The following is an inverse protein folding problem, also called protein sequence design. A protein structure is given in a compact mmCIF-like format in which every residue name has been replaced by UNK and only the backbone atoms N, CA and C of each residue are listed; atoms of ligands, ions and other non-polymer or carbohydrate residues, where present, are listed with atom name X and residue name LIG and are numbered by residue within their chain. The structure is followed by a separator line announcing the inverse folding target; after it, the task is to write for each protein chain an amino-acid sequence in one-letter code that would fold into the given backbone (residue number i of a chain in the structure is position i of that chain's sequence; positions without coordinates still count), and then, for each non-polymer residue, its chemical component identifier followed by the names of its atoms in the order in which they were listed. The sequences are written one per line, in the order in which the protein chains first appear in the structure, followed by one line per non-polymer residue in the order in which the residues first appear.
data_IF_297962791598
#
_entry.id   IF_297962791598
#
_cell.length_a   1.000
_cell.length_b   1.000
_cell.length_c   1.000
_cell.angle_alpha   90.00
_cell.angle_beta   90.00
_cell.angle_gamma   90.00
#
_symmetry.space_group_name_H-M   'P 1'
#
loop_
_entity.id
_entity.type
_entity.pdbx_description
1 polymer ?
#
# COMPACT_ATOMS: atom_id res chain seq x y z
N UNK A 1 -6.12 -1.37 -3.62
CA UNK A 1 -5.65 0.00 -3.72
C UNK A 1 -5.87 0.23 -2.31
N UNK A 2 -4.41 1.37 -2.21
CA UNK A 2 -4.35 2.12 -0.78
C UNK A 2 -5.03 3.36 -0.99
N UNK A 3 -6.05 3.73 -0.01
CA UNK A 3 -6.84 4.61 -0.48
C UNK A 3 -6.31 5.47 0.88
N UNK A 4 -5.60 7.08 0.51
CA UNK A 4 -4.73 7.86 1.17
C UNK A 4 -5.60 8.96 1.05
N UNK A 5 -5.79 9.94 2.27
CA UNK A 5 -6.35 11.48 2.16
C UNK A 5 -5.22 12.44 2.70
N UNK A 6 -5.27 13.35 2.67
CA UNK A 6 -4.16 14.51 3.17
C UNK A 6 -4.89 15.82 3.46
N UNK A 7 -4.84 16.13 4.46
CA UNK A 7 -5.44 17.14 4.95
C UNK A 7 -4.48 18.50 5.09
N UNK A 8 -4.40 19.49 5.42
CA UNK A 8 -3.63 20.89 5.42
C UNK A 8 -4.48 21.96 4.46
N UNK A 9 -4.61 22.94 5.40
CA UNK A 9 -4.67 24.39 5.06
C UNK A 9 -4.26 25.44 4.31
N UNK A 10 -3.05 24.48 4.37
CA UNK A 10 -1.39 25.20 3.45
C UNK A 10 -1.08 24.21 2.32
N UNK A 11 -1.86 25.26 0.84
CA UNK A 11 -1.86 24.29 -0.08
C UNK A 11 0.18 24.30 -0.41
N UNK A 12 0.74 24.73 0.22
CA UNK A 12 2.16 24.49 -0.12
C UNK A 12 2.72 23.16 0.64
N UNK A 13 1.96 23.10 1.62
CA UNK A 13 2.70 21.43 2.69
C UNK A 13 2.09 20.79 2.35
N UNK A 14 0.73 21.14 2.08
CA UNK A 14 -0.29 19.94 1.13
C UNK A 14 0.13 19.10 -0.21
N UNK A 15 0.81 19.88 -1.11
CA UNK A 15 1.24 19.49 -2.43
C UNK A 15 3.00 18.86 -1.77
N UNK A 16 3.60 19.47 -0.90
CA UNK A 16 4.57 19.04 -0.42
C UNK A 16 4.75 17.15 -0.21
N UNK A 17 3.33 17.31 0.65
CA UNK A 17 3.25 15.96 1.35
C UNK A 17 2.77 15.06 0.17
N UNK A 18 2.21 15.71 -0.34
CA UNK A 18 1.13 14.48 -1.38
C UNK A 18 2.23 14.22 -2.80
N UNK A 19 3.54 14.98 -3.05
CA UNK A 19 4.39 14.95 -3.57
C UNK A 19 5.51 14.20 -3.04
N UNK A 20 5.81 13.72 -1.77
CA UNK A 20 6.74 12.74 -1.16
C UNK A 20 5.79 11.62 -0.98
N UNK A 21 4.39 11.66 -0.89
CA UNK A 21 3.97 10.04 -0.90
C UNK A 21 3.72 9.31 -2.12
N UNK A 22 3.50 10.24 -3.27
CA UNK A 22 3.58 9.73 -4.76
C UNK A 22 5.26 9.54 -5.15
N UNK A 23 6.20 9.76 -4.60
CA UNK A 23 7.72 9.75 -5.01
C UNK A 23 7.45 7.71 -3.87
N UNK A 24 7.24 7.84 -2.84
CA UNK A 24 7.23 6.77 -2.01
C UNK A 24 6.37 5.49 -2.58
N UNK A 25 5.58 6.02 -2.87
CA UNK A 25 4.72 4.77 -3.26
C UNK A 25 4.89 4.05 -5.03
N UNK A 26 5.45 5.14 -5.80
CA UNK A 26 5.94 4.89 -7.53
C UNK A 26 6.80 4.21 -7.42
N UNK A 27 7.98 4.60 -6.49
CA UNK A 27 9.35 3.41 -6.24
C UNK A 27 8.94 2.17 -5.91
N UNK A 28 7.82 1.87 -5.24
CA UNK A 28 7.65 0.55 -4.94
C UNK A 28 6.66 -0.43 -5.43
N UNK A 29 5.88 0.19 -6.72
CA UNK A 29 4.47 0.23 -7.42
C UNK A 29 3.70 -0.22 -7.01
N UNK A 30 3.15 0.43 -5.66
CA UNK A 30 2.27 0.25 -4.76
C UNK A 30 1.35 0.74 -5.60
N UNK A 31 0.04 0.28 -5.69
CA UNK A 31 -1.13 0.76 -5.93
C UNK A 31 -1.71 1.54 -4.89
N UNK A 32 -1.93 2.75 -5.37
CA UNK A 32 -2.43 4.12 -4.42
C UNK A 32 -3.65 5.04 -5.27
N UNK A 33 -4.47 5.11 -4.42
CA UNK A 33 -4.95 6.76 -4.98
C UNK A 33 -5.21 8.01 -3.59
N UNK A 34 -5.00 9.38 -4.19
CA UNK A 34 -4.41 10.30 -2.96
C UNK A 34 -5.52 11.30 -2.95
N UNK A 35 -7.00 11.15 -2.55
CA UNK A 35 -7.37 12.81 -2.09
C UNK A 35 -6.57 13.58 -1.23
N UNK A 36 -7.49 15.18 -1.89
CA UNK A 36 -6.39 16.22 -0.79
C UNK A 36 -7.65 17.16 -0.66
N UNK A 37 -7.38 17.37 0.53
CA UNK A 37 -8.42 18.33 1.44
C UNK A 37 -7.89 19.37 1.92
N UNK A 38 -8.61 21.09 1.75
CA UNK A 38 -8.11 21.79 2.11
C UNK A 38 -8.66 22.51 3.84
N UNK A 39 -9.68 21.91 4.00
CA UNK A 39 -10.50 21.67 5.36
C UNK A 39 -10.89 20.25 5.88
N UNK A 40 -10.72 20.40 7.02
CA UNK A 40 -11.41 19.27 7.48
C UNK A 40 -12.84 18.81 7.36
N UNK A 41 -13.70 19.85 7.68
CA UNK A 41 -15.02 19.32 6.89
C UNK A 41 -15.54 19.14 5.75
N UNK A 42 -14.57 19.71 4.59
CA UNK A 42 -14.78 18.91 3.40
C UNK A 42 -13.98 17.36 3.12
N UNK A 43 -13.47 17.14 4.25
CA UNK A 43 -12.59 15.97 4.14
C UNK A 43 -13.85 14.96 4.96
N UNK A 44 -14.62 15.40 5.95
CA UNK A 44 -15.72 14.86 6.48
C UNK A 44 -16.74 14.76 6.25
N UNK A 45 -16.90 15.60 4.97
CA UNK A 45 -18.42 15.27 3.98
C UNK A 45 -18.27 14.68 3.02
N UNK A 46 -16.51 14.32 2.15
CA UNK A 46 -16.25 13.81 1.03
C UNK A 46 -15.94 12.17 1.00
N UNK A 47 -14.85 12.38 2.20
CA UNK A 47 -14.69 10.95 2.16
C UNK A 47 -15.46 9.77 2.57
N UNK A 48 -15.30 8.94 1.56
CA UNK A 48 -16.34 7.36 1.57
C UNK A 48 -15.24 6.39 1.77
N UNK A 49 -14.14 6.22 1.73
CA UNK A 49 -13.09 5.32 1.97
C UNK A 49 -11.52 5.95 2.59
N UNK A 50 -11.04 5.65 3.62
CA UNK A 50 -9.70 5.95 3.56
C UNK A 50 -9.42 4.55 4.78
N UNK A 51 -7.45 4.34 4.01
CA UNK A 51 -7.04 3.59 4.57
C UNK A 51 -5.76 4.36 5.73
N UNK A 52 -5.39 4.95 4.92
CA UNK A 52 -4.17 6.24 5.52
C UNK A 52 -4.79 7.82 5.73
N UNK A 53 -4.59 8.47 6.33
CA UNK A 53 -4.99 10.16 7.21
C UNK A 53 -3.74 10.48 7.39
N UNK A 54 -3.28 11.39 6.55
CA UNK A 54 -2.20 12.44 6.61
C UNK A 54 -2.81 13.75 6.82
N UNK A 55 -2.74 14.47 8.19
CA UNK A 55 -3.75 15.62 8.80
C UNK A 55 -2.54 16.37 9.36
N UNK A 56 -3.15 17.79 9.14
CA UNK A 56 -2.53 18.84 10.11
C UNK A 56 -3.20 19.19 11.35
N UNK A 57 -2.37 19.40 12.68
CA UNK A 57 -3.27 19.53 13.34
C UNK A 57 -3.95 21.08 13.75
N UNK A 58 -3.18 22.15 12.89
CA UNK A 58 -3.69 23.93 12.58
C UNK A 58 -4.33 24.23 11.76
N UNK A 59 -5.49 23.52 11.71
CA UNK A 59 -6.82 24.36 10.73
C UNK A 59 -7.94 25.28 11.06
N UNK A 60 -8.03 25.98 10.19
CA UNK A 60 -8.88 27.14 11.26
C UNK A 60 -10.16 26.71 11.43
N UNK A 61 -10.91 26.05 11.10
CA UNK A 61 -12.30 25.63 11.15
C UNK A 61 -12.59 24.49 12.56
N UNK A 62 -11.50 23.51 12.30
CA UNK A 62 -11.58 21.95 12.83
C UNK A 62 -10.30 21.89 12.98
N UNK A 63 -9.83 21.52 14.04
CA UNK A 63 -8.55 21.33 14.46
C UNK A 63 -8.65 19.52 13.91
N UNK A 64 -7.06 19.19 13.52
CA UNK A 64 -6.69 17.76 13.20
C UNK A 64 -7.09 17.15 13.96
N UNK A 65 -6.60 16.81 15.52
CA UNK A 65 -7.06 16.27 16.07
C UNK A 65 -8.89 15.80 16.53
N UNK A 66 -9.44 16.88 16.33
CA UNK A 66 -10.71 16.76 16.23
C UNK A 66 -11.28 15.89 15.03
N UNK A 67 -10.46 16.36 13.78
CA UNK A 67 -10.87 15.34 12.84
C UNK A 67 -10.60 13.80 12.77
N UNK A 68 -8.76 13.56 13.61
CA UNK A 68 -8.99 11.83 13.27
C UNK A 68 -9.70 11.39 14.93
N UNK A 69 -10.81 11.95 15.95
CA UNK A 69 -11.29 11.24 16.58
C UNK A 69 -12.25 11.19 15.46
N UNK A 70 -13.26 11.85 14.73
CA UNK A 70 -14.11 11.69 13.51
C UNK A 70 -14.01 10.68 12.54
N UNK A 71 -13.00 10.76 12.41
CA UNK A 71 -12.01 9.74 11.12
C UNK A 71 -11.91 8.24 11.63
N UNK A 72 -10.82 8.14 13.23
CA UNK A 72 -11.67 6.70 14.06
C UNK A 72 -12.83 6.48 14.07
N UNK A 73 -13.72 7.17 14.25
CA UNK A 73 -15.20 7.01 14.79
C UNK A 73 -15.94 6.31 13.41
N UNK A 74 -15.77 6.46 12.24
CA UNK A 74 -16.45 6.42 10.83
C UNK A 74 -15.71 5.49 10.34
N UNK A 75 -14.19 5.30 10.98
CA UNK A 75 -13.52 4.04 10.09
C UNK A 75 -12.20 3.70 11.37
N UNK A 76 -12.83 2.78 11.85
CA UNK A 76 -11.72 2.25 12.89
C UNK A 76 -10.48 1.89 12.85
N UNK A 77 -10.41 1.36 11.25
CA UNK A 77 -8.98 1.07 10.99
C UNK A 77 -7.99 1.82 10.64
N UNK A 78 -8.20 3.33 10.43
CA UNK A 78 -7.52 3.88 9.41
C UNK A 78 -6.28 4.19 10.54
N UNK A 79 -5.44 4.28 9.98
CA UNK A 79 -4.27 4.66 10.19
C UNK A 79 -3.71 6.70 10.03
N UNK A 80 -3.55 6.91 11.23
CA UNK A 80 -3.56 8.35 11.27
C UNK A 80 -2.21 8.79 11.59
N UNK A 81 -1.55 9.97 10.29
CA UNK A 81 0.13 10.13 10.60
C UNK A 81 -0.13 11.98 10.63
N UNK A 82 0.14 12.83 11.49
CA UNK A 82 -0.04 13.91 12.02
C UNK A 82 1.45 14.64 11.41
N UNK A 83 1.49 15.35 10.71
CA UNK A 83 2.13 16.35 10.54
C UNK A 83 1.64 17.74 10.35
N UNK A 84 2.64 18.65 11.28
CA UNK A 84 2.62 19.76 12.41
C UNK A 84 3.67 20.79 12.48
N UNK A 85 3.56 21.95 12.73
CA UNK A 85 4.78 23.00 13.13
C UNK A 85 4.18 22.68 14.80
N UNK A 86 3.97 21.99 15.33
CA UNK A 86 3.34 22.30 16.90
C UNK A 86 3.67 20.96 17.28
N UNK A 87 4.98 21.02 17.89
CA UNK A 87 5.15 19.69 18.50
C UNK A 87 4.72 19.63 20.16
N UNK A 88 4.05 20.44 21.10
CA UNK A 88 3.66 20.52 22.24
C UNK A 88 2.25 19.15 21.98
N UNK A 89 1.74 19.47 20.59
CA UNK A 89 0.47 18.57 20.62
C UNK A 89 0.49 17.01 20.06
N UNK A 90 2.19 16.31 20.34
CA UNK A 90 2.63 15.05 19.99
C UNK A 90 1.93 13.84 21.11
N UNK A 91 1.97 14.82 22.36
CA UNK A 91 1.29 13.67 23.52
C UNK A 91 -0.35 13.68 23.03
N UNK A 92 -0.96 14.61 22.79
CA UNK A 92 -2.13 14.52 22.87
C UNK A 92 -3.24 13.31 21.69
N UNK A 93 -2.16 13.78 20.50
CA UNK A 93 -2.44 13.18 18.99
C UNK A 93 -2.06 11.62 19.31
N UNK A 94 -1.22 11.25 20.41
CA UNK A 94 -0.66 9.19 20.38
C UNK A 94 -2.11 9.26 21.24
N UNK A 95 -2.37 9.97 22.54
CA UNK A 95 -2.70 9.45 23.56
C UNK A 95 -4.51 9.32 23.19
N UNK A 96 -4.98 10.59 22.56
CA UNK A 96 -6.30 10.29 22.37
C UNK A 96 -6.77 10.01 21.03
N UNK A 97 -6.16 10.25 20.09
CA UNK A 97 -6.57 9.64 18.74
C UNK A 97 -6.01 8.43 18.21
N UNK A 98 -4.56 7.90 19.20
CA UNK A 98 -3.87 6.85 18.78
C UNK A 98 -3.85 6.77 17.60
N UNK A 99 -2.87 7.86 17.08
CA UNK A 99 -2.22 8.10 15.85
C UNK A 99 -0.73 7.20 15.94
N UNK A 100 -0.88 6.92 14.55
CA UNK A 100 0.43 6.10 14.31
C UNK A 100 1.30 6.67 14.67
N UNK A 101 1.34 7.57 14.12
CA UNK A 101 2.85 8.44 13.89
C UNK A 101 2.83 10.03 14.42
N UNK A 102 3.51 10.88 14.04
CA UNK A 102 3.86 12.24 14.58
C UNK A 102 5.14 12.83 13.85
N UNK A 103 5.29 13.48 12.75
CA UNK A 103 5.85 14.43 11.87
C UNK A 103 6.49 15.74 12.12
N UNK A 104 7.05 16.31 11.97
CA UNK A 104 7.50 17.43 12.47
C UNK A 104 7.53 18.39 10.94
N UNK A 105 6.80 19.75 10.89
CA UNK A 105 7.25 20.93 10.09
C UNK A 105 8.67 21.36 9.62
N UNK A 106 9.18 21.47 8.96
CA UNK A 106 9.39 21.05 7.71
C UNK A 106 9.27 19.32 7.10
N UNK A 107 8.63 19.30 6.61
CA UNK A 107 8.49 17.68 6.33
C UNK A 107 9.96 17.25 5.47
N UNK A 108 9.88 16.04 5.88
CA UNK A 108 11.44 15.78 5.63
C UNK A 108 11.17 14.07 5.02
N UNK A 109 11.75 13.77 3.59
CA UNK A 109 11.35 12.77 3.15
C UNK A 109 11.98 11.45 3.64
N UNK A 110 12.82 11.71 3.75
CA UNK A 110 13.49 10.32 4.75
C UNK A 110 12.52 9.84 5.69
N UNK A 111 12.42 11.06 6.95
CA UNK A 111 11.19 10.31 7.84
C UNK A 111 9.95 10.00 7.65
N UNK A 112 9.40 10.87 6.44
CA UNK A 112 8.05 10.47 5.73
C UNK A 112 8.15 8.64 5.16
N UNK A 113 9.35 8.69 4.51
CA UNK A 113 9.40 7.36 4.13
C UNK A 113 9.43 6.15 4.93
N UNK A 114 10.52 6.32 6.16
CA UNK A 114 10.74 5.58 6.62
C UNK A 114 9.06 5.31 7.90
N UNK A 115 7.92 5.73 7.93
CA UNK A 115 6.85 6.22 8.71
C UNK A 115 5.99 5.69 7.69
N UNK A 116 6.49 5.60 6.54
CA UNK A 116 5.32 5.23 5.41
C UNK A 116 5.50 3.76 5.42
N UNK A 117 6.75 2.96 5.22
CA UNK A 117 6.84 1.00 5.54
C UNK A 117 6.49 0.98 7.03
N UNK A 118 6.76 1.78 7.86
CA UNK A 118 6.45 0.57 9.25
C UNK A 118 4.40 0.84 9.25
N UNK A 119 3.93 1.82 8.53
CA UNK A 119 2.66 1.63 8.44
C UNK A 119 2.18 1.28 8.00
N UNK A 120 2.61 0.35 6.46
CA UNK A 120 2.44 -0.29 5.33
C UNK A 120 2.13 -1.91 6.26
N UNK A 121 3.31 -1.94 7.02
CA UNK A 121 3.72 -3.37 7.84
C UNK A 121 2.10 -4.04 8.85
N UNK A 122 1.57 -2.83 9.21
CA UNK A 122 0.70 -2.52 10.26
C UNK A 122 -1.00 -2.53 9.79
N UNK A 123 -0.82 -2.19 8.15
CA UNK A 123 -1.89 -2.45 7.47
C UNK A 123 -2.50 -3.47 7.66
N UNK A 124 -4.22 -3.88 7.88
CA UNK A 124 -4.03 -4.94 7.70
C UNK A 124 -4.33 -5.76 6.19
N UNK A 125 -3.53 -6.41 5.76
CA UNK A 125 -3.54 -7.23 4.71
C UNK A 125 -4.50 -6.95 3.58
N UNK A 126 -4.61 -5.92 2.92
CA UNK A 126 -5.41 -5.90 1.84
C UNK A 126 -5.05 -6.66 0.49
N UNK A 127 -3.49 -7.58 0.56
CA UNK A 127 -3.13 -8.18 -0.42
C UNK A 127 -4.36 -8.77 -1.19
N UNK A 128 -4.22 -8.51 -2.10
CA UNK A 128 -5.48 -9.45 -3.00
C UNK A 128 -4.60 -10.66 -3.47
N UNK A 129 -5.36 -11.84 -2.65
CA UNK A 129 -5.47 -13.22 -2.19
C UNK A 129 -5.95 -13.52 -3.96
N UNK A 130 -5.71 -14.74 -4.41
CA UNK A 130 -5.39 -15.30 -5.42
C UNK A 130 -5.65 -16.85 -4.97
N UNK A 131 -6.11 -17.93 -5.71
CA UNK A 131 -6.59 -18.96 -5.27
C UNK A 131 -5.95 -19.75 -6.70
N UNK A 132 -5.01 -20.87 -6.30
CA UNK A 132 -4.33 -21.44 -7.55
C UNK A 132 -4.28 -22.80 -6.92
N UNK A 133 -4.58 -23.64 -8.14
CA UNK A 133 -5.30 -24.75 -8.46
C UNK A 133 -4.23 -25.98 -9.08
N UNK A 134 -4.04 -27.16 -8.71
CA UNK A 134 -2.86 -28.37 -8.86
C UNK A 134 -1.85 -27.73 -9.20
N UNK A 135 -1.40 -27.26 -7.86
CA UNK A 135 0.03 -26.87 -7.51
C UNK A 135 0.89 -27.97 -7.43
N UNK A 136 2.30 -27.88 -7.22
CA UNK A 136 3.36 -28.52 -7.16
C UNK A 136 4.31 -27.74 -6.59
N UNK A 137 4.82 -28.10 -4.77
CA UNK A 137 5.88 -27.34 -4.57
C UNK A 137 7.34 -27.70 -4.37
N UNK A 138 8.34 -26.71 -4.39
CA UNK A 138 9.95 -27.30 -5.25
C UNK A 138 10.49 -28.55 -4.38
N UNK A 139 9.38 -29.16 -3.70
CA UNK A 139 10.12 -30.54 -2.84
C UNK A 139 9.01 -31.52 -3.22
N UNK A 140 8.24 -31.45 -4.50
CA UNK A 140 7.21 -32.39 -5.04
C UNK A 140 6.34 -32.75 -4.18
N UNK A 141 5.73 -31.55 -3.54
CA UNK A 141 4.31 -31.88 -3.11
C UNK A 141 3.19 -31.20 -3.36
N UNK A 142 2.32 -32.26 -3.92
CA UNK A 142 1.12 -31.51 -4.81
C UNK A 142 -0.11 -31.12 -3.86
N UNK A 143 -0.97 -30.08 -4.49
CA UNK A 143 -1.58 -29.45 -3.67
C UNK A 143 -3.03 -29.20 -4.55
N UNK A 144 -4.05 -29.38 -3.70
CA UNK A 144 -5.49 -29.45 -4.83
C UNK A 144 -5.81 -27.90 -4.86
N UNK A 145 -5.18 -27.00 -4.14
CA UNK A 145 -5.09 -25.30 -4.34
C UNK A 145 -4.40 -24.82 -3.19
N UNK A 146 -3.77 -23.68 -3.47
CA UNK A 146 -3.43 -23.04 -2.45
C UNK A 146 -3.86 -21.44 -2.24
N UNK A 147 -4.06 -20.54 -1.59
CA UNK A 147 -4.42 -19.15 -1.34
C UNK A 147 -2.92 -18.20 -1.62
N UNK A 148 -2.39 -17.61 -1.80
CA UNK A 148 -1.33 -16.73 -2.08
C UNK A 148 -1.97 -15.50 -1.88
N UNK A 149 -1.00 -14.33 -1.56
CA UNK A 149 -1.66 -12.83 -1.86
C UNK A 149 -0.14 -12.34 -2.96
N UNK A 150 -0.75 -11.96 -4.16
CA UNK A 150 -0.59 -11.64 -4.75
C UNK A 150 1.09 -10.39 -4.74
N UNK A 151 0.85 -9.99 -3.51
CA UNK A 151 2.50 -8.99 -3.42
C UNK A 151 3.20 -9.87 -2.88
N UNK A 152 3.14 -11.48 -2.36
CA UNK A 152 4.26 -11.91 -2.07
C UNK A 152 4.73 -12.76 -2.99
N UNK A 153 4.06 -12.60 -4.11
CA UNK A 153 4.64 -13.52 -5.86
C UNK A 153 5.88 -12.42 -6.22
N UNK A 154 7.00 -12.92 -5.86
CA UNK A 154 8.07 -12.66 -6.53
C UNK A 154 8.51 -12.27 -8.03
N UNK A 155 7.85 -13.42 -8.44
CA UNK A 155 7.73 -12.89 -10.25
C UNK A 155 6.92 -14.51 -10.50
N UNK A 156 6.15 -14.27 -12.14
CA UNK A 156 5.95 -15.64 -12.36
C UNK A 156 6.77 -16.02 -14.14
N UNK A 157 7.37 -17.32 -13.92
CA UNK A 157 8.07 -17.65 -14.61
C UNK A 157 7.24 -18.66 -15.92
N UNK A 158 7.19 -18.85 -17.01
CA UNK A 158 6.78 -19.95 -18.21
C UNK A 158 8.19 -20.68 -18.23
N UNK A 159 7.41 -22.05 -18.11
CA UNK A 159 8.44 -22.86 -18.18
C UNK A 159 8.15 -23.97 -19.53
N UNK A 160 9.17 -23.21 -20.40
CA UNK A 160 8.51 -24.04 -21.64
C UNK A 160 8.45 -25.78 -21.66
N UNK A 161 9.42 -25.86 -21.17
CA UNK A 161 9.21 -27.53 -21.31
C UNK A 161 8.60 -28.22 -20.46
N UNK A 162 8.17 -27.95 -19.27
CA UNK A 162 6.76 -28.34 -19.05
C UNK A 162 5.79 -28.24 -18.87
N UNK A 163 5.41 -26.56 -20.03
CA UNK A 163 4.22 -26.00 -20.07
C UNK A 163 3.15 -25.35 -18.75
N UNK A 164 4.52 -25.20 -17.69
CA UNK A 164 4.07 -24.61 -16.41
C UNK A 164 4.41 -23.57 -15.95
N UNK A 165 3.35 -22.80 -15.09
CA UNK A 165 3.89 -21.34 -14.68
C UNK A 165 4.46 -21.73 -13.46
N UNK A 166 6.14 -21.29 -13.53
CA UNK A 166 6.15 -21.03 -11.95
C UNK A 166 6.29 -19.87 -11.17
N UNK A 167 5.66 -19.94 -9.90
CA UNK A 167 5.11 -18.83 -9.12
C UNK A 167 6.60 -19.00 -8.01
N UNK A 168 7.15 -17.59 -7.94
CA UNK A 168 8.21 -18.08 -7.09
C UNK A 168 7.77 -16.86 -5.76
N UNK A 169 7.98 -17.27 -4.70
CA UNK A 169 8.03 -16.69 -3.56
C UNK A 169 9.54 -16.09 -3.01
N UNK A 170 9.55 -15.62 -1.64
CA UNK A 170 10.77 -15.52 -0.96
C UNK A 170 11.55 -16.95 -0.40
N UNK A 171 11.01 -17.80 -0.26
CA UNK A 171 11.51 -19.04 0.35
C UNK A 171 10.89 -20.48 -0.23
N UNK A 172 10.12 -20.19 -1.31
CA UNK A 172 9.34 -21.34 -1.82
C UNK A 172 8.89 -21.13 -3.11
N UNK A 173 8.97 -22.39 -4.43
CA UNK A 173 7.85 -22.13 -5.16
C UNK A 173 6.98 -23.14 -5.76
N UNK A 174 6.46 -22.88 -6.23
CA UNK A 174 5.50 -23.85 -7.13
C UNK A 174 5.27 -23.97 -8.20
N UNK A 175 5.28 -24.89 -8.90
CA UNK A 175 4.85 -25.12 -10.12
C UNK A 175 2.79 -25.22 -10.39
N UNK A 176 2.47 -24.16 -11.43
CA UNK A 176 1.42 -24.03 -12.08
C UNK A 176 0.89 -24.48 -13.48
N UNK A 177 0.15 -25.63 -13.29
CA UNK A 177 -0.45 -26.09 -14.65
C UNK A 177 -2.06 -25.59 -14.90
N UNK A 178 -1.58 -24.01 -15.92
CA UNK A 178 -2.44 -23.08 -16.50
C UNK A 178 -1.82 -22.34 -17.67
N UNK A 179 -3.14 -21.88 -18.73
CA UNK A 179 -2.55 -21.07 -19.92
C UNK A 179 -1.68 -19.91 -19.49
N UNK A 180 -0.56 -19.47 -19.59
CA UNK A 180 -0.13 -18.31 -19.15
C UNK A 180 -0.45 -17.42 -20.06
N UNK A 181 -0.82 -17.25 -21.03
CA UNK A 181 -1.77 -16.15 -21.28
C UNK A 181 -3.26 -15.60 -20.39
N UNK A 182 -3.98 -16.73 -20.07
CA UNK A 182 -5.04 -16.64 -19.43
C UNK A 182 -4.66 -15.99 -17.84
N UNK A 183 -3.86 -16.50 -17.49
CA UNK A 183 -3.03 -16.10 -16.18
C UNK A 183 -2.31 -14.46 -16.42
N UNK A 184 -1.77 -14.12 -17.19
CA UNK A 184 -1.45 -12.59 -17.54
C UNK A 184 -3.10 -12.00 -17.79
N UNK A 185 -3.70 -12.23 -18.26
CA UNK A 185 -5.50 -11.57 -18.56
C UNK A 185 -5.56 -11.60 -17.29
N UNK A 186 -5.90 -12.29 -16.48
CA UNK A 186 -6.82 -12.30 -15.25
C UNK A 186 -5.73 -11.68 -14.12
N UNK A 187 -4.50 -11.55 -13.93
CA UNK A 187 -3.43 -10.54 -13.16
C UNK A 187 -3.31 -8.70 -13.87
N UNK A 188 -3.66 -8.45 -15.14
CA UNK A 188 -3.71 -7.51 -15.54
C UNK A 188 -4.35 -6.53 -14.72
N UNK A 189 -5.56 -6.74 -13.92
CA UNK A 189 -6.36 -5.65 -13.23
C UNK A 189 -5.25 -5.24 -11.99
N UNK A 190 -4.55 -5.75 -11.48
CA UNK A 190 -3.87 -5.79 -10.46
C UNK A 190 -2.07 -5.21 -10.42
N UNK A 191 -2.38 -4.46 -11.60
CA UNK A 191 -0.43 -3.24 -11.52
C UNK A 191 0.71 -4.27 -11.31
N UNK A 192 0.48 -5.48 -10.71
CA UNK A 192 1.86 -6.10 -9.53
C UNK A 192 2.22 -6.74 -10.50
N UNK A 193 2.25 -7.01 -11.97
CA UNK A 193 3.44 -7.63 -12.38
C UNK A 193 4.48 -7.63 -13.08
N UNK A 194 5.64 -7.88 -12.05
CA UNK A 194 6.76 -8.28 -13.06
C UNK A 194 6.56 -9.61 -14.19
N UNK A 195 6.48 -8.68 -15.56
CA UNK A 195 6.88 -9.90 -16.62
C UNK A 195 8.17 -9.74 -16.57
N UNK A 196 8.91 -11.57 -16.16
CA UNK A 196 10.09 -11.42 -16.68
C UNK A 196 9.77 -12.08 -18.29
N UNK A 197 10.85 -11.34 -19.00
CA UNK A 197 11.16 -11.70 -20.41
C UNK A 197 11.55 -13.37 -19.96
N UNK A 198 11.89 -14.03 -21.55
CA UNK A 198 12.55 -15.31 -21.66
C UNK A 198 13.90 -14.95 -20.72
N UNK A 199 14.46 -16.61 -20.13
CA UNK A 199 15.37 -16.37 -19.08
C UNK A 199 16.86 -15.68 -20.56
N UNK A 200 17.85 -15.05 -20.12
CA UNK A 200 18.55 -14.79 -21.00
C UNK A 200 20.01 -16.11 -21.54
N UNK A 201 19.12 -17.70 -20.98
CA UNK A 201 19.66 -18.88 -21.32
C UNK A 201 18.63 -19.53 -22.62
N UNK A 202 18.11 -19.08 -22.66
CA UNK A 202 17.56 -19.28 -24.48
C UNK A 202 17.96 -18.70 -25.74
N UNK A 203 18.69 -17.78 -25.56
CA UNK A 203 19.50 -17.14 -26.73
C UNK A 203 20.37 -17.16 -27.37
N UNK A 204 21.00 -18.57 -26.92
CA UNK A 204 22.34 -19.54 -27.45
C UNK A 204 21.63 -20.61 -28.02
N UNK A 205 21.49 -20.87 -29.01
CA UNK A 205 21.28 -21.95 -30.37
C UNK A 205 21.69 -21.00 -31.94
#
# INVERSE_FOLDING_TARGET
MLEIAVCDDDIADLECAVNMLHKIFTSQKIAYHIEKFMSANQMLENISRIDIGILDISMEELNGIKLGRKLKEKFPDVKLVYITSYEEYCMRVINEVHAFSFLCKPLEYDKLEMQMWELLDQLPDTGVEKDFYKVTDSNGKEYLSIRLKLRDILYFEYIKRSRKVLIALADITYEYDCIFEKLVEELQPYDCLLYTSPSPRDTER
#
